data_IF_840589221428
#
_entry.id   IF_840589221428
#
_cell.length_a   1.000
_cell.length_b   1.000
_cell.length_c   1.000
_cell.angle_alpha   90.00
_cell.angle_beta   90.00
_cell.angle_gamma   90.00
#
_symmetry.space_group_name_H-M   'P 1'
#
loop_
_entity.id
_entity.type
_entity.pdbx_description
1 polymer ?
#
# COMPACT_ATOMS: atom_id res chain seq x y z
N UNK A 1 9.47 0.40 -4.01
CA UNK A 1 8.24 -0.43 -4.72
C UNK A 1 7.61 -0.08 -2.76
N UNK A 2 6.51 0.72 -2.77
CA UNK A 2 5.80 0.68 -1.61
C UNK A 2 4.75 0.03 -1.98
N UNK A 3 4.39 -0.53 -0.39
CA UNK A 3 3.22 -1.81 -0.43
C UNK A 3 2.47 -1.72 0.50
N UNK A 4 1.15 -1.92 -0.03
CA UNK A 4 0.03 -2.01 1.20
C UNK A 4 -0.18 0.04 1.81
N UNK A 5 -0.47 0.71 1.20
CA UNK A 5 0.05 2.25 1.30
C UNK A 5 -1.83 2.45 1.88
N UNK A 6 -1.46 3.30 2.57
CA UNK A 6 -2.96 3.79 3.39
C UNK A 6 -3.74 3.01 4.09
N UNK A 7 -3.13 2.02 4.62
CA UNK A 7 -3.79 0.71 5.74
C UNK A 7 -3.90 1.45 7.00
N UNK A 8 -2.97 2.72 7.49
CA UNK A 8 -3.00 3.11 8.81
C UNK A 8 -2.65 5.18 8.62
N UNK A 9 -2.95 5.89 8.82
CA UNK A 9 -2.31 7.00 9.04
C UNK A 9 -0.82 7.35 9.28
N UNK A 10 -0.75 8.38 9.21
CA UNK A 10 1.18 8.43 9.65
C UNK A 10 1.16 9.48 10.48
N UNK A 11 2.34 9.37 11.37
CA UNK A 11 2.31 9.89 12.29
C UNK A 11 3.63 11.03 11.55
N UNK A 12 3.64 12.79 12.63
CA UNK A 12 4.36 13.38 11.98
C UNK A 12 5.85 13.23 11.21
N UNK A 13 6.60 12.74 12.24
CA UNK A 13 7.46 11.77 11.66
C UNK A 13 7.84 11.15 10.38
N UNK A 14 6.90 10.26 10.37
CA UNK A 14 6.71 9.52 8.85
C UNK A 14 6.33 10.41 7.47
N UNK A 15 6.19 11.82 7.80
CA UNK A 15 5.58 12.38 7.05
C UNK A 15 6.58 13.08 6.17
N UNK A 16 7.33 13.22 7.04
CA UNK A 16 8.99 13.95 6.89
C UNK A 16 9.93 13.35 6.18
N UNK A 17 9.80 11.72 6.63
CA UNK A 17 10.64 10.69 6.21
C UNK A 17 9.92 10.26 4.83
N UNK A 18 8.54 9.95 4.18
CA UNK A 18 7.90 10.06 2.95
C UNK A 18 8.57 11.01 2.05
N UNK A 19 8.61 12.20 2.95
CA UNK A 19 8.53 13.50 1.42
C UNK A 19 9.82 13.55 1.52
N UNK A 20 11.52 13.26 2.13
CA UNK A 20 12.13 12.99 1.70
C UNK A 20 12.76 11.99 0.83
N UNK A 21 12.34 10.90 1.16
CA UNK A 21 12.81 9.78 0.13
C UNK A 21 11.59 9.87 -1.52
N UNK A 22 10.18 10.54 -1.32
CA UNK A 22 9.88 11.08 -2.98
C UNK A 22 10.61 12.10 -3.17
N UNK A 23 10.73 13.36 -2.50
CA UNK A 23 11.69 14.08 -3.00
C UNK A 23 13.07 13.54 -3.66
N UNK A 24 14.02 12.82 -3.23
CA UNK A 24 14.73 12.38 -3.75
C UNK A 24 14.75 11.45 -5.26
N UNK A 25 13.43 10.68 -4.97
CA UNK A 25 13.22 9.75 -6.38
C UNK A 25 12.43 10.74 -7.43
N UNK A 26 11.82 11.68 -7.07
CA UNK A 26 10.94 12.71 -8.09
C UNK A 26 11.74 13.34 -9.56
N UNK A 27 11.09 12.67 -10.72
CA UNK A 27 11.80 12.87 -11.95
C UNK A 27 12.85 11.92 -12.43
N UNK A 28 13.62 10.93 -11.04
CA UNK A 28 14.78 10.53 -11.20
C UNK A 28 14.78 8.62 -11.34
N UNK A 29 13.49 8.68 -10.58
CA UNK A 29 13.39 6.79 -10.70
C UNK A 29 11.55 6.82 -10.44
N UNK A 30 11.34 5.62 -11.24
CA UNK A 30 9.71 5.13 -11.29
C UNK A 30 9.89 4.30 -9.75
N UNK A 31 8.38 5.01 -9.13
CA UNK A 31 7.85 4.33 -7.71
C UNK A 31 6.57 3.84 -8.11
N UNK A 32 6.61 2.11 -8.01
CA UNK A 32 5.46 1.58 -7.60
C UNK A 32 4.82 1.91 -6.49
N UNK A 33 3.90 1.80 -6.20
CA UNK A 33 2.66 2.25 -5.23
C UNK A 33 1.44 1.01 -5.36
N UNK A 34 1.42 0.19 -4.03
CA UNK A 34 0.13 -0.68 -4.02
C UNK A 34 -0.52 -0.05 -3.00
N UNK A 35 -1.86 0.22 -3.00
CA UNK A 35 -2.89 1.10 -1.79
C UNK A 35 -4.05 0.42 -1.91
N UNK A 36 -4.12 0.66 -0.60
CA UNK A 36 -5.83 0.36 -0.12
C UNK A 36 -6.90 1.06 -0.36
N UNK A 37 -6.29 2.47 -0.22
CA UNK A 37 -7.56 3.62 -0.32
C UNK A 37 -7.56 4.09 -2.03
N UNK A 38 -8.26 4.68 -2.44
CA UNK A 38 -8.52 5.49 -3.57
C UNK A 38 -7.52 6.53 -3.32
N UNK A 39 -6.86 7.45 -4.60
CA UNK A 39 -5.65 8.10 -4.43
C UNK A 39 -6.60 9.58 -3.54
N UNK A 40 -8.02 9.74 -4.40
CA UNK A 40 -9.03 10.76 -3.34
C UNK A 40 -8.96 10.94 -1.63
N UNK A 41 -8.71 9.46 -0.85
CA UNK A 41 -8.18 9.63 0.60
C UNK A 41 -7.14 10.48 0.59
N UNK A 42 -6.28 9.80 0.17
CA UNK A 42 -4.54 9.78 0.51
C UNK A 42 -4.43 11.41 0.77
N UNK A 43 -5.31 12.10 0.38
CA UNK A 43 -4.90 13.91 1.19
C UNK A 43 -4.80 13.62 2.60
N UNK A 44 -6.18 13.38 3.30
CA UNK A 44 -6.78 13.00 4.41
C UNK A 44 -5.65 11.95 5.55
N UNK A 45 -5.17 11.03 4.87
CA UNK A 45 -5.22 10.04 5.16
C UNK A 45 -3.63 10.23 5.45
N UNK A 46 -2.64 10.98 4.90
CA UNK A 46 -1.80 11.65 5.18
C UNK A 46 -1.71 12.71 6.23
N UNK A 47 -2.79 13.83 6.00
CA UNK A 47 -3.08 15.06 6.85
C UNK A 47 -1.68 15.78 6.48
N UNK A 48 -1.79 17.12 7.35
CA UNK A 48 -0.95 18.12 7.83
C UNK A 48 -0.66 18.42 5.84
N UNK A 49 -1.46 19.30 5.59
CA UNK A 49 -2.02 19.63 4.26
C UNK A 49 -0.85 20.15 3.55
N UNK A 50 0.24 21.02 3.90
CA UNK A 50 1.03 21.41 3.04
C UNK A 50 1.68 20.24 2.78
N UNK A 51 2.63 18.93 3.61
CA UNK A 51 2.95 17.84 3.34
C UNK A 51 2.25 17.17 2.64
N UNK A 52 1.15 17.04 2.53
CA UNK A 52 0.10 16.18 2.00
C UNK A 52 0.42 16.61 0.15
N UNK A 53 0.22 17.71 0.28
CA UNK A 53 0.19 18.94 -1.26
C UNK A 53 1.33 17.99 -1.76
N UNK A 54 2.18 18.51 -1.04
CA UNK A 54 3.78 18.11 -1.66
C UNK A 54 4.29 16.54 -1.69
N UNK A 55 3.85 15.67 -1.11
CA UNK A 55 3.93 14.34 -1.57
C UNK A 55 2.98 14.08 -2.53
N UNK A 56 1.73 14.54 -2.98
CA UNK A 56 0.58 14.04 -3.81
C UNK A 56 1.24 14.69 -4.56
N UNK A 57 1.75 16.17 -5.47
CA UNK A 57 2.31 16.85 -6.03
C UNK A 57 2.99 15.34 -7.08
N UNK A 58 3.98 15.21 -6.16
CA UNK A 58 5.65 14.68 -6.39
C UNK A 58 4.79 13.04 -6.94
N UNK A 59 4.46 12.03 -5.94
CA UNK A 59 3.39 11.04 -6.42
C UNK A 59 2.45 11.33 -7.59
N UNK A 60 1.70 12.02 -7.18
CA UNK A 60 0.25 11.35 -8.24
C UNK A 60 0.13 12.21 -9.47
N UNK A 61 0.86 13.62 -9.83
CA UNK A 61 1.22 14.40 -11.25
C UNK A 61 1.22 14.09 -12.36
N UNK A 62 1.73 12.94 -11.99
CA UNK A 62 2.39 11.89 -13.28
C UNK A 62 2.53 10.26 -12.85
N UNK A 63 1.35 10.22 -12.03
CA UNK A 63 1.33 8.41 -11.94
C UNK A 63 -0.24 8.38 -12.76
N UNK A 64 0.42 6.82 -13.25
CA UNK A 64 -0.54 5.97 -13.87
C UNK A 64 -1.29 4.93 -12.78
N UNK A 65 -2.52 5.61 -12.94
CA UNK A 65 -3.44 4.79 -11.66
C UNK A 65 -4.54 3.27 -12.33
N UNK A 66 -3.63 2.22 -11.72
CA UNK A 66 -4.72 0.31 -12.13
C UNK A 66 -5.86 0.88 -11.04
N UNK A 67 -6.75 0.72 -11.30
CA UNK A 67 -7.78 0.51 -10.53
C UNK A 67 -7.76 -1.47 -10.46
N UNK A 68 -7.80 -1.87 -9.29
CA UNK A 68 -8.18 -3.49 -9.41
C UNK A 68 -9.16 -3.71 -8.82
N UNK A 69 -10.13 -4.64 -9.60
CA UNK A 69 -11.11 -4.76 -9.31
C UNK A 69 -11.08 -6.45 -9.88
N UNK A 70 -12.22 -7.20 -9.07
CA UNK A 70 -13.02 -8.59 -8.65
C UNK A 70 -12.28 -8.93 -7.16
N UNK A 71 -12.38 -10.29 -6.85
CA UNK A 71 -12.40 -11.10 -6.06
C UNK A 71 -11.33 -11.27 -5.32
N UNK A 72 -10.82 -11.50 -4.02
CA UNK A 72 -9.27 -11.68 -3.42
C UNK A 72 -8.72 -12.93 -3.90
N UNK A 73 -8.07 -13.06 -4.92
CA UNK A 73 -7.24 -14.29 -5.03
C UNK A 73 -6.57 -15.25 -4.31
N UNK A 74 -6.82 -14.48 -2.94
CA UNK A 74 -6.76 -15.69 -1.84
C UNK A 74 -7.55 -16.87 -1.63
N UNK A 75 -8.94 -16.44 -1.73
CA UNK A 75 -9.98 -17.47 -1.67
C UNK A 75 -10.07 -18.19 -2.50
N UNK A 76 -9.88 -17.96 -3.91
CA UNK A 76 -9.14 -19.07 -4.89
C UNK A 76 -8.25 -19.67 -5.07
N UNK A 77 -7.03 -19.49 -4.18
CA UNK A 77 -5.94 -20.73 -3.57
C UNK A 77 -6.80 -21.71 -2.96
N UNK A 78 -7.27 -22.85 -2.99
CA UNK A 78 -7.67 -24.12 -2.57
C UNK A 78 -6.62 -23.86 -1.37
N UNK A 79 -7.00 -24.25 0.14
CA UNK A 79 -6.33 -24.95 1.30
C UNK A 79 -5.34 -25.27 1.39
N UNK A 80 -4.13 -25.48 1.32
CA UNK A 80 -2.55 -26.30 0.92
C UNK A 80 -3.27 -27.38 1.33
N UNK A 81 -3.15 -28.22 0.33
CA UNK A 81 -3.33 -29.47 0.40
C UNK A 81 -2.32 -30.22 1.68
N UNK A 82 -3.18 -30.38 2.90
CA UNK A 82 -2.48 -30.88 3.86
C UNK A 82 -2.82 -32.45 3.46
N UNK A 83 -1.60 -32.71 3.58
CA UNK A 83 -1.45 -34.17 4.03
C UNK A 83 -2.08 -34.65 5.35
N UNK A 84 -3.10 -36.04 4.81
CA UNK A 84 -3.59 -36.52 6.46
C UNK A 84 -2.76 -36.66 7.55
N UNK A 85 -1.52 -36.17 7.60
CA UNK A 85 -0.75 -36.22 8.76
C UNK A 85 -1.03 -34.62 9.53
N UNK A 86 -0.94 -33.84 8.53
CA UNK A 86 -1.08 -32.16 9.23
C UNK A 86 -2.82 -32.32 9.57
N UNK A 87 -3.45 -32.99 8.86
CA UNK A 87 -5.22 -32.66 9.46
C UNK A 87 -4.74 -33.18 10.92
N UNK A 88 -4.78 -34.19 10.94
CA UNK A 88 -4.80 -35.07 12.46
C UNK A 88 -4.18 -34.05 13.72
N UNK A 89 -2.84 -33.59 13.48
CA UNK A 89 -2.30 -32.83 14.56
C UNK A 89 -3.38 -31.15 14.98
N UNK A 90 -4.12 -31.16 13.60
CA UNK A 90 -4.82 -29.99 13.72
C UNK A 90 -6.29 -30.04 14.87
N UNK A 91 -6.75 -31.41 14.87
CA UNK A 91 -7.58 -32.05 15.02
C UNK A 91 -7.84 -32.02 17.24
N UNK A 92 -6.34 -32.02 17.38
CA UNK A 92 -5.98 -32.79 18.67
C UNK A 92 -5.35 -31.87 19.48
N UNK A 93 -5.12 -30.47 19.03
CA UNK A 93 -5.16 -29.23 19.58
C UNK A 93 -6.04 -28.37 20.48
#
# INVERSE_FOLDING_TARGET
MLDDWGSHGLTEQQRGDLLEIFEERYKRKSTLITAQLPVAQWHEMIGAPTIADAILDRLVHNAHRITLEGDSMRKTRPAPLLTDIEKAEIITA
#
